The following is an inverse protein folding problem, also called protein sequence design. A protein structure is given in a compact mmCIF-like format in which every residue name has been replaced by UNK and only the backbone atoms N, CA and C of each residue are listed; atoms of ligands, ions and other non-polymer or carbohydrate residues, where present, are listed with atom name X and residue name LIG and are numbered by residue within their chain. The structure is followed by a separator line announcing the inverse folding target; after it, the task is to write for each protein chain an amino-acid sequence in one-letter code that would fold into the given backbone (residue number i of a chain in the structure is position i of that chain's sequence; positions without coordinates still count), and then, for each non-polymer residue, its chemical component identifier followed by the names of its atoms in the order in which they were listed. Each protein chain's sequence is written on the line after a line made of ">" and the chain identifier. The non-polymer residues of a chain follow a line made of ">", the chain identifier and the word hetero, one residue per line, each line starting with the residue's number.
data_IF_204984894681
#
_entry.id   IF_204984894681
#
_cell.length_a   1.000
_cell.length_b   1.000
_cell.length_c   1.000
_cell.angle_alpha   90.00
_cell.angle_beta   90.00
_cell.angle_gamma   90.00
#
_symmetry.space_group_name_H-M   'P 1'
#
loop_
_entity.id
_entity.type
_entity.pdbx_description
1 polymer ?
#
# COMPACT_ATOMS: atom_id res chain seq x y z
N UNK A 1 -49.30 29.48 28.47
CA UNK A 1 -50.16 29.04 26.98
C UNK A 1 -49.73 30.28 26.44
N UNK A 2 -49.06 30.70 25.20
CA UNK A 2 -48.95 29.78 23.79
C UNK A 2 -48.30 30.92 23.08
N UNK A 3 -46.62 29.83 22.96
CA UNK A 3 -45.26 30.55 22.23
C UNK A 3 -45.80 30.10 20.99
N UNK A 4 -45.71 30.81 20.04
CA UNK A 4 -45.85 30.50 18.20
C UNK A 4 -44.44 30.86 17.78
N UNK A 5 -43.81 29.77 17.36
CA UNK A 5 -42.77 29.46 16.84
C UNK A 5 -43.51 29.84 14.97
N UNK A 6 -42.69 30.64 14.45
CA UNK A 6 -42.84 31.11 12.99
C UNK A 6 -41.39 30.80 12.53
N UNK A 7 -41.61 29.58 11.86
CA UNK A 7 -40.09 28.89 11.67
C UNK A 7 -40.26 29.36 9.84
N UNK A 8 -39.78 30.41 9.21
CA UNK A 8 -40.01 30.77 7.50
C UNK A 8 -38.83 29.17 7.03
N UNK A 9 -39.06 28.51 6.73
CA UNK A 9 -38.19 27.61 5.83
C UNK A 9 -37.95 27.49 4.24
N UNK A 10 -37.16 29.03 4.25
CA UNK A 10 -36.43 29.16 3.19
C UNK A 10 -35.56 27.96 2.33
N UNK A 11 -36.75 26.80 1.99
CA UNK A 11 -35.72 26.21 1.02
C UNK A 11 -35.17 26.87 -0.27
N UNK A 12 -33.81 26.91 0.01
CA UNK A 12 -32.84 27.25 -0.64
C UNK A 12 -32.57 25.11 -1.60
N UNK A 13 -33.46 25.75 -2.30
CA UNK A 13 -32.97 24.40 -3.67
C UNK A 13 -31.66 25.04 -4.23
N UNK A 14 -30.34 24.69 -3.76
CA UNK A 14 -28.80 24.42 -4.23
C UNK A 14 -29.26 23.13 -6.05
N UNK A 15 -29.39 23.81 -6.38
CA UNK A 15 -29.38 23.13 -7.88
C UNK A 15 -27.81 22.53 -7.78
N UNK A 16 -27.49 20.75 -8.16
CA UNK A 16 -26.21 20.42 -8.05
C UNK A 16 -25.65 20.92 -9.46
N UNK A 17 -25.02 21.79 -9.69
CA UNK A 17 -24.01 22.51 -10.28
C UNK A 17 -23.21 20.64 -11.34
N UNK A 18 -24.09 20.65 -12.32
CA UNK A 18 -22.87 19.39 -13.43
C UNK A 18 -21.37 20.04 -13.05
N UNK A 19 -20.81 19.16 -12.49
CA UNK A 19 -18.74 19.16 -12.04
C UNK A 19 -18.84 19.22 -13.81
N UNK A 20 -17.94 20.26 -14.10
CA UNK A 20 -17.62 20.35 -15.36
C UNK A 20 -16.22 19.28 -15.60
N UNK A 21 -15.90 18.90 -17.30
CA UNK A 21 -14.79 17.92 -17.39
C UNK A 21 -13.37 18.10 -16.59
N UNK A 22 -13.01 19.31 -16.64
CA UNK A 22 -11.77 19.37 -16.11
C UNK A 22 -11.72 19.47 -14.68
N UNK A 23 -12.83 19.63 -13.75
CA UNK A 23 -13.52 19.14 -12.59
C UNK A 23 -12.66 18.10 -11.82
N UNK A 24 -13.82 17.09 -13.25
CA UNK A 24 -13.12 15.66 -12.55
C UNK A 24 -11.71 14.59 -13.01
N UNK A 25 -11.50 15.84 -14.17
CA UNK A 25 -9.70 15.06 -14.46
C UNK A 25 -9.30 15.84 -13.27
N UNK A 26 -9.10 16.39 -12.39
CA UNK A 26 -8.38 17.56 -11.61
C UNK A 26 -8.94 16.58 -9.85
N UNK A 27 -10.22 15.65 -10.02
CA UNK A 27 -10.23 15.14 -8.40
C UNK A 27 -9.87 13.60 -9.09
N UNK A 28 -10.01 12.97 -10.07
CA UNK A 28 -9.23 12.20 -10.03
C UNK A 28 -7.70 11.80 -10.10
N UNK A 29 -7.03 13.01 -10.89
CA UNK A 29 -5.76 13.21 -10.96
C UNK A 29 -5.11 13.66 -9.86
N UNK A 30 -5.78 14.13 -8.59
CA UNK A 30 -5.07 14.35 -7.74
C UNK A 30 -5.82 12.91 -6.50
N UNK A 31 -6.61 12.60 -6.62
CA UNK A 31 -6.95 11.04 -6.27
C UNK A 31 -6.01 9.81 -6.29
N UNK A 32 -5.27 9.75 -7.98
CA UNK A 32 -4.57 8.94 -7.98
C UNK A 32 -3.01 9.34 -7.35
N UNK A 33 -2.98 10.85 -7.66
CA UNK A 33 -1.73 10.77 -6.91
C UNK A 33 -1.31 10.71 -5.13
N UNK A 34 -2.40 11.22 -4.61
CA UNK A 34 -2.59 10.97 -3.40
C UNK A 34 -2.50 9.29 -2.95
N UNK A 35 -3.12 8.08 -3.70
CA UNK A 35 -2.39 7.15 -3.57
C UNK A 35 -0.90 6.27 -4.25
N UNK A 36 -0.54 7.52 -4.93
CA UNK A 36 1.05 6.99 -5.16
C UNK A 36 1.66 7.41 -4.79
N UNK A 37 1.77 8.43 -3.61
CA UNK A 37 2.40 9.42 -3.01
C UNK A 37 2.47 9.25 -1.10
N UNK A 38 1.41 8.04 -1.12
CA UNK A 38 1.30 7.11 -0.14
C UNK A 38 2.54 5.99 -0.07
N UNK A 39 1.94 5.78 -0.99
CA UNK A 39 2.92 4.36 -1.63
C UNK A 39 4.29 4.64 -1.40
N UNK A 40 5.01 6.10 -2.11
CA UNK A 40 6.52 5.92 -1.91
C UNK A 40 6.83 6.50 -0.21
N UNK A 41 6.18 6.54 -0.01
CA UNK A 41 6.50 6.83 1.93
C UNK A 41 7.58 6.02 2.24
N UNK A 42 8.57 6.31 2.80
CA UNK A 42 9.59 5.42 3.29
C UNK A 42 10.93 4.83 2.15
N UNK A 43 10.40 4.91 0.94
CA UNK A 43 11.24 4.44 -0.06
C UNK A 43 12.93 4.50 0.28
N UNK A 44 13.82 3.50 0.59
CA UNK A 44 14.99 3.19 0.70
C UNK A 44 15.99 3.42 -0.71
N UNK A 45 17.13 3.68 -1.16
CA UNK A 45 17.65 3.70 -1.96
C UNK A 45 18.10 2.12 -2.58
N UNK A 46 18.29 1.57 -1.25
CA UNK A 46 18.32 -0.10 -1.61
C UNK A 46 17.50 -0.30 -2.32
N UNK A 47 15.79 -0.04 -1.72
CA UNK A 47 14.17 -0.27 -2.50
C UNK A 47 14.48 -0.06 -4.29
N UNK A 48 14.67 1.66 -4.27
CA UNK A 48 14.11 2.34 -5.24
C UNK A 48 15.36 1.66 -6.32
N UNK A 49 16.54 0.94 -6.10
CA UNK A 49 17.38 0.59 -7.29
C UNK A 49 17.55 -1.13 -7.39
N UNK A 50 16.66 -1.61 -6.55
CA UNK A 50 16.41 -2.89 -6.80
C UNK A 50 15.81 -3.94 -7.97
N UNK A 51 16.27 -4.01 -8.32
CA UNK A 51 15.97 -5.13 -9.69
C UNK A 51 16.07 -6.81 -9.47
N UNK A 52 14.41 -6.78 -9.66
CA UNK A 52 13.65 -8.07 -9.28
C UNK A 52 14.43 -9.41 -10.09
N UNK A 53 14.28 -8.77 -11.39
CA UNK A 53 14.55 -10.05 -12.26
C UNK A 53 16.29 -9.94 -12.94
N UNK A 54 16.89 -10.74 -13.62
CA UNK A 54 17.86 -10.48 -14.37
C UNK A 54 17.33 -10.09 -15.53
N UNK A 55 18.27 -8.88 -16.22
CA UNK A 55 18.42 -8.02 -17.56
C UNK A 55 16.81 -7.32 -17.27
N UNK A 56 16.70 -6.80 -15.83
CA UNK A 56 15.47 -5.66 -15.98
C UNK A 56 15.52 -4.29 -16.60
N UNK A 57 14.97 -3.97 -17.21
CA UNK A 57 15.19 -2.63 -17.62
C UNK A 57 14.97 -1.24 -16.66
N UNK A 58 16.30 -0.72 -16.22
CA UNK A 58 16.29 0.31 -15.31
C UNK A 58 16.72 1.97 -15.77
N UNK A 59 16.77 2.52 -14.33
CA UNK A 59 17.88 4.07 -14.54
C UNK A 59 19.06 3.66 -15.09
N UNK A 60 20.08 3.61 -15.79
CA UNK A 60 21.41 3.42 -15.73
C UNK A 60 22.20 5.20 -15.91
N UNK A 61 23.18 5.54 -14.80
CA UNK A 61 23.69 6.35 -14.76
C UNK A 61 24.87 6.72 -16.16
N UNK A 62 24.25 8.29 -16.68
CA UNK A 62 25.48 8.45 -17.44
C UNK A 62 26.73 8.54 -16.94
N UNK A 63 27.70 9.08 -18.49
CA UNK A 63 28.89 9.07 -17.76
C UNK A 63 29.04 11.19 -17.24
N UNK A 64 28.29 11.84 -17.30
CA UNK A 64 27.73 13.22 -17.37
C UNK A 64 26.95 13.54 -15.57
N UNK A 65 26.64 12.31 -15.45
CA UNK A 65 26.35 12.73 -13.75
C UNK A 65 24.73 12.84 -13.89
N UNK A 66 24.00 12.59 -15.31
CA UNK A 66 22.78 12.11 -15.78
C UNK A 66 22.12 10.89 -15.17
N UNK A 67 21.17 10.51 -15.69
CA UNK A 67 20.41 8.84 -15.57
C UNK A 67 19.47 8.97 -16.65
N UNK A 68 19.88 8.27 -17.71
CA UNK A 68 19.08 7.50 -18.80
C UNK A 68 18.03 6.00 -18.20
N UNK A 69 16.48 6.30 -18.41
CA UNK A 69 16.21 5.06 -18.68
C UNK A 69 16.16 3.68 -19.71
N UNK A 70 16.48 2.64 -19.60
CA UNK A 70 16.73 1.30 -20.57
C UNK A 70 15.91 1.36 -21.49
N UNK A 71 15.82 1.42 -22.66
CA UNK A 71 14.50 1.45 -23.47
C UNK A 71 15.27 1.08 -24.83
N UNK A 72 14.22 0.82 -26.27
CA UNK A 72 14.82 0.49 -27.43
C UNK A 72 13.37 0.42 -28.57
N UNK A 73 14.29 1.16 -29.46
CA UNK A 73 12.69 1.02 -30.52
C UNK A 73 11.96 0.13 -31.15
N UNK A 74 12.79 -1.00 -30.84
CA UNK A 74 12.32 -2.41 -31.28
C UNK A 74 12.20 -3.65 -29.95
N UNK A 75 11.73 -3.35 -28.69
CA UNK A 75 11.87 -4.34 -27.77
C UNK A 75 12.09 -5.47 -27.79
N UNK A 76 12.66 -6.30 -27.33
CA UNK A 76 12.75 -7.77 -27.46
C UNK A 76 11.47 -8.57 -27.08
N UNK A 77 11.10 -9.87 -27.31
CA UNK A 77 10.18 -10.41 -26.68
C UNK A 77 10.33 -11.43 -25.61
N UNK A 78 9.39 -11.82 -24.79
CA UNK A 78 8.51 -10.74 -23.69
C UNK A 78 9.03 -9.25 -23.71
N UNK A 79 8.77 -8.94 -23.86
CA UNK A 79 9.04 -7.24 -22.92
C UNK A 79 9.83 -7.36 -21.85
N UNK A 80 11.57 -6.85 -21.74
CA UNK A 80 11.99 -6.55 -20.23
C UNK A 80 11.39 -6.09 -19.17
N UNK A 81 11.09 -6.78 -17.83
CA UNK A 81 10.40 -6.07 -16.68
C UNK A 81 11.18 -4.61 -16.38
N UNK A 82 10.32 -3.83 -16.16
CA UNK A 82 10.95 -2.75 -15.45
C UNK A 82 11.05 -2.30 -14.23
N UNK A 83 12.31 -1.49 -13.55
CA UNK A 83 12.36 -1.28 -11.73
C UNK A 83 11.31 -0.16 -11.64
N UNK A 84 11.78 0.03 -10.05
CA UNK A 84 11.36 0.70 -9.50
C UNK A 84 11.92 2.47 -9.74
N UNK A 85 12.45 2.02 -9.98
CA UNK A 85 13.65 3.34 -10.66
C UNK A 85 13.30 3.74 -12.23
N UNK A 86 13.06 3.07 -13.08
CA UNK A 86 12.41 3.60 -14.65
C UNK A 86 10.96 3.85 -14.26
N UNK A 87 10.04 2.97 -13.41
CA UNK A 87 8.63 3.23 -13.55
C UNK A 87 8.78 4.31 -13.03
N UNK A 88 9.32 5.06 -11.53
CA UNK A 88 9.26 6.51 -10.99
C UNK A 88 9.89 7.73 -12.11
N UNK A 89 10.66 7.07 -12.91
CA UNK A 89 11.43 8.10 -13.79
C UNK A 89 10.31 8.73 -14.98
N UNK A 90 9.84 7.31 -15.22
CA UNK A 90 8.46 7.65 -16.76
C UNK A 90 7.55 8.12 -16.56
N UNK A 91 7.12 8.20 -15.36
CA UNK A 91 5.81 8.68 -14.80
C UNK A 91 5.97 10.29 -14.46
N UNK A 92 7.69 10.66 -13.73
CA UNK A 92 7.90 11.65 -13.53
C UNK A 92 8.06 12.88 -15.12
N UNK A 93 8.48 11.94 -16.26
CA UNK A 93 9.03 12.37 -17.64
C UNK A 93 7.40 12.61 -18.39
N UNK A 94 6.40 12.01 -18.10
CA UNK A 94 5.38 11.93 -18.96
C UNK A 94 4.84 12.90 -18.20
N UNK A 95 4.68 13.25 -17.14
CA UNK A 95 3.41 14.53 -16.04
C UNK A 95 4.30 16.00 -16.16
N UNK A 96 5.63 15.89 -16.81
CA UNK A 96 6.56 16.88 -16.70
C UNK A 96 6.79 17.61 -18.11
N UNK A 97 6.92 16.40 -19.57
CA UNK A 97 7.07 16.82 -20.93
C UNK A 97 6.33 18.16 -21.18
N UNK A 98 6.78 18.67 -21.87
CA UNK A 98 5.94 19.81 -22.81
C UNK A 98 5.04 20.03 -23.25
N UNK A 99 4.95 18.67 -23.97
CA UNK A 99 3.45 18.09 -24.66
C UNK A 99 2.03 18.47 -23.59
N UNK A 100 2.32 18.30 -22.33
CA UNK A 100 1.32 18.49 -21.25
C UNK A 100 0.73 19.64 -20.96
N UNK A 101 1.72 21.13 -21.62
CA UNK A 101 1.07 22.19 -22.01
C UNK A 101 0.66 22.41 -23.57
N UNK A 102 1.72 22.29 -24.07
CA UNK A 102 1.70 22.49 -25.62
C UNK A 102 0.11 21.88 -26.45
N UNK A 103 -0.01 20.86 -26.25
CA UNK A 103 -1.18 19.86 -26.86
C UNK A 103 -2.57 20.66 -25.95
N UNK A 104 -2.29 20.77 -25.21
CA UNK A 104 -3.26 21.82 -24.31
C UNK A 104 -3.57 22.94 -25.07
N UNK A 105 -2.52 23.19 -25.79
CA UNK A 105 -2.84 25.27 -25.62
C UNK A 105 -1.87 26.08 -24.78
N UNK A 106 -1.53 25.88 -23.82
CA UNK A 106 -1.16 26.43 -22.60
C UNK A 106 0.48 26.77 -23.00
N UNK A 107 1.38 27.95 -22.57
CA UNK A 107 2.70 27.99 -22.69
C UNK A 107 3.36 27.35 -21.91
N UNK A 108 4.33 26.98 -22.38
CA UNK A 108 5.73 26.20 -22.07
C UNK A 108 6.39 26.89 -20.51
N UNK A 109 6.31 26.88 -19.28
CA UNK A 109 6.59 27.54 -18.41
C UNK A 109 8.47 27.55 -18.44
N UNK A 110 8.96 28.37 -17.64
CA UNK A 110 10.71 27.73 -17.36
C UNK A 110 10.58 26.60 -16.31
N UNK A 111 10.63 25.42 -16.62
CA UNK A 111 10.73 24.58 -15.44
C UNK A 111 12.24 24.54 -15.00
N UNK A 112 12.48 23.92 -13.55
CA UNK A 112 14.21 23.83 -12.95
C UNK A 112 14.59 22.42 -13.99
N UNK A 113 15.75 22.69 -13.92
CA UNK A 113 16.28 21.65 -14.79
C UNK A 113 15.79 20.06 -13.87
N UNK A 114 15.60 18.99 -14.51
CA UNK A 114 15.60 17.83 -13.68
C UNK A 114 16.66 17.25 -12.77
N UNK A 115 16.51 16.90 -11.88
CA UNK A 115 17.39 16.92 -10.14
C UNK A 115 17.52 15.47 -11.21
N UNK A 116 19.08 15.01 -10.32
CA UNK A 116 19.93 13.24 -10.38
C UNK A 116 18.92 12.65 -10.07
N UNK A 117 18.11 11.55 -10.43
CA UNK A 117 17.51 10.69 -10.14
C UNK A 117 18.38 9.28 -9.70
N UNK A 118 19.58 9.38 -9.38
CA UNK A 118 20.42 8.26 -8.51
C UNK A 118 20.00 8.10 -7.00
N UNK A 119 19.63 8.78 -6.33
CA UNK A 119 18.95 7.99 -4.76
C UNK A 119 17.01 8.16 -4.91
N UNK A 120 16.40 7.15 -4.16
CA UNK A 120 15.02 7.12 -3.96
C UNK A 120 14.66 8.82 -3.34
N UNK A 121 15.42 9.62 -2.63
CA UNK A 121 14.86 10.97 -2.46
C UNK A 121 14.74 11.30 -2.81
N UNK A 122 15.85 11.76 -4.28
CA UNK A 122 15.68 12.66 -5.45
C UNK A 122 14.62 12.36 -6.62
N UNK A 123 14.78 10.72 -7.11
CA UNK A 123 13.62 10.37 -7.77
C UNK A 123 12.25 11.03 -7.29
N UNK A 124 11.60 10.58 -5.96
CA UNK A 124 10.48 11.35 -5.45
C UNK A 124 10.34 12.51 -5.48
N UNK A 125 11.38 13.35 -5.12
CA UNK A 125 11.48 15.11 -5.97
C UNK A 125 11.23 15.07 -6.88
N UNK A 126 11.80 14.71 -7.48
CA UNK A 126 11.41 15.04 -9.15
C UNK A 126 10.03 14.65 -9.78
N UNK A 127 9.32 13.48 -9.41
CA UNK A 127 8.12 13.26 -9.71
C UNK A 127 7.08 14.02 -8.57
N UNK A 128 7.13 14.48 -7.46
CA UNK A 128 6.52 15.25 -7.03
C UNK A 128 6.46 17.01 -7.53
N UNK A 129 7.70 17.19 -8.37
CA UNK A 129 8.07 18.30 -9.63
C UNK A 129 6.92 18.04 -10.23
N UNK A 130 6.95 16.75 -10.89
CA UNK A 130 6.41 16.38 -12.40
C UNK A 130 4.69 16.58 -11.88
N UNK A 131 4.57 16.05 -10.93
CA UNK A 131 3.03 16.23 -10.77
C UNK A 131 2.79 17.40 -10.52
N UNK A 132 3.41 18.33 -9.38
CA UNK A 132 3.11 19.81 -9.38
C UNK A 132 2.88 20.45 -11.20
N UNK A 133 4.03 20.27 -11.66
CA UNK A 133 3.65 21.38 -12.92
C UNK A 133 2.42 20.55 -13.35
N UNK A 134 2.29 19.15 -14.27
CA UNK A 134 0.82 18.21 -14.61
C UNK A 134 -0.27 18.74 -13.97
N UNK A 135 -0.47 19.27 -12.88
CA UNK A 135 -1.37 19.62 -12.04
C UNK A 135 -1.81 21.07 -12.25
N UNK A 136 -0.83 21.77 -12.26
CA UNK A 136 -1.01 23.30 -12.45
C UNK A 136 -1.35 23.61 -14.09
N UNK A 137 -0.75 22.81 -14.49
CA UNK A 137 -0.97 22.87 -16.43
C UNK A 137 -2.51 22.42 -16.46
N UNK A 138 -3.25 21.32 -15.75
CA UNK A 138 -4.60 20.96 -16.14
C UNK A 138 -5.29 21.77 -14.96
N UNK A 139 -5.28 22.58 -14.02
CA UNK A 139 -5.90 23.92 -13.68
C UNK A 139 -6.36 25.02 -14.33
N UNK A 140 -5.22 25.06 -15.04
CA UNK A 140 -5.18 26.22 -16.25
C UNK A 140 -5.65 26.31 -17.16
N UNK A 141 -5.52 24.72 -17.76
CA UNK A 141 -6.82 24.62 -18.79
C UNK A 141 -8.50 24.78 -18.66
N UNK A 142 -8.80 25.44 -20.02
CA UNK A 142 -10.54 25.43 -20.14
C UNK A 142 -11.15 24.21 -20.66
N UNK A 143 -12.35 24.23 -20.39
CA UNK A 143 -13.39 23.25 -20.79
C UNK A 143 -13.19 23.11 -22.22
N UNK A 144 -13.42 24.46 -22.53
CA UNK A 144 -13.33 24.54 -24.44
C UNK A 144 -12.25 24.00 -24.69
N UNK A 145 -10.94 24.38 -24.69
CA UNK A 145 -9.37 24.06 -24.64
C UNK A 145 -9.21 22.23 -24.59
N UNK A 146 -9.98 21.40 -23.84
CA UNK A 146 -10.54 20.53 -22.95
C UNK A 146 -10.95 19.39 -24.57
N UNK A 147 -12.29 20.21 -25.10
CA UNK A 147 -13.46 19.77 -26.22
C UNK A 147 -12.49 19.82 -27.40
N UNK A 148 -11.45 20.67 -27.64
CA UNK A 148 -11.20 21.52 -28.88
C UNK A 148 -10.16 19.97 -29.51
N UNK A 149 -10.07 19.55 -30.84
CA UNK A 149 -8.82 18.45 -31.35
C UNK A 149 -7.42 19.24 -30.94
N UNK A 150 -6.59 18.87 -30.71
CA UNK A 150 -5.22 19.17 -30.40
C UNK A 150 -4.35 19.42 -31.76
N UNK A 151 -4.94 19.01 -32.95
CA UNK A 151 -4.17 19.83 -34.07
C UNK A 151 -2.96 19.26 -34.16
N UNK A 152 -1.99 19.67 -35.56
CA UNK A 152 -1.12 19.01 -36.38
C UNK A 152 0.30 19.08 -35.32
N UNK A 153 0.00 19.78 -34.19
CA UNK A 153 1.19 19.45 -33.16
C UNK A 153 1.45 18.17 -32.33
N UNK A 154 -0.28 17.32 -32.44
CA UNK A 154 0.02 15.98 -31.85
C UNK A 154 0.13 15.05 -33.23
N UNK A 155 0.82 15.53 -34.45
CA UNK A 155 0.58 14.29 -35.12
C UNK A 155 -0.24 13.68 -35.59
N UNK A 156 -0.50 11.91 -34.99
CA UNK A 156 -0.90 11.01 -34.99
C UNK A 156 -1.93 11.14 -34.67
N UNK A 157 -2.45 11.89 -33.58
CA UNK A 157 -3.25 12.33 -32.47
C UNK A 157 -3.63 13.35 -32.91
N UNK A 158 -3.87 14.57 -33.78
CA UNK A 158 -4.51 15.55 -34.42
C UNK A 158 -5.87 15.81 -34.12
N UNK A 159 -6.20 14.68 -34.46
CA UNK A 159 -7.67 14.54 -34.32
C UNK A 159 -8.28 13.86 -32.77
N UNK A 160 -7.92 13.98 -32.13
CA UNK A 160 -8.19 13.52 -30.81
C UNK A 160 -8.40 14.98 -29.84
N UNK A 161 -8.83 15.01 -28.78
CA UNK A 161 -9.48 15.98 -27.76
C UNK A 161 -8.47 15.86 -26.69
N UNK A 162 -8.48 17.47 -26.22
CA UNK A 162 -7.25 17.56 -25.07
C UNK A 162 -7.85 16.97 -23.77
N UNK A 163 -9.12 16.28 -23.72
CA UNK A 163 -9.60 15.49 -22.60
C UNK A 163 -9.64 14.35 -23.02
N UNK A 164 -9.57 13.39 -23.95
CA UNK A 164 -8.64 12.00 -24.45
C UNK A 164 -7.21 11.90 -23.65
N UNK A 165 -6.26 13.42 -24.29
CA UNK A 165 -5.19 13.06 -23.92
C UNK A 165 -4.99 13.81 -22.22
N UNK A 166 -5.60 14.35 -21.55
CA UNK A 166 -5.48 14.31 -20.19
C UNK A 166 -5.83 12.91 -19.62
N UNK A 167 -6.76 12.24 -20.22
CA UNK A 167 -6.91 10.93 -19.77
C UNK A 167 -5.80 10.26 -19.53
N UNK A 168 -5.19 10.28 -20.81
CA UNK A 168 -3.98 9.49 -21.40
C UNK A 168 -2.96 9.74 -20.20
N UNK A 169 -2.46 11.00 -19.69
CA UNK A 169 -2.39 11.51 -18.88
C UNK A 169 -2.18 10.71 -17.64
N UNK A 170 -3.48 10.33 -17.27
CA UNK A 170 -3.87 10.23 -15.98
C UNK A 170 -3.70 8.53 -16.00
N UNK A 171 -4.16 7.67 -16.73
CA UNK A 171 -3.87 6.51 -17.44
C UNK A 171 -2.51 5.89 -17.20
N UNK A 172 -1.72 6.65 -17.56
CA UNK A 172 -0.09 6.60 -17.31
C UNK A 172 0.19 6.85 -15.86
N UNK A 173 -0.23 7.72 -14.93
CA UNK A 173 -0.40 7.88 -13.72
C UNK A 173 -0.60 6.61 -13.14
N UNK A 174 -2.10 6.16 -13.09
CA UNK A 174 -2.52 5.29 -12.61
C UNK A 174 -1.79 3.79 -12.68
N UNK A 175 -1.68 3.80 -13.97
CA UNK A 175 -1.11 2.30 -14.34
C UNK A 175 0.16 2.01 -13.84
N UNK A 176 1.06 2.78 -13.72
CA UNK A 176 2.55 2.87 -13.40
C UNK A 176 2.44 2.95 -11.85
N UNK A 177 1.52 4.43 -11.27
CA UNK A 177 1.42 4.16 -9.99
C UNK A 177 1.13 2.80 -9.59
N UNK A 178 0.54 1.77 -9.84
CA UNK A 178 -0.19 0.89 -9.67
C UNK A 178 0.73 -0.24 -9.49
N UNK A 179 1.42 -0.26 -10.64
CA UNK A 179 2.69 -1.41 -10.81
C UNK A 179 3.73 -0.80 -9.27
N UNK A 180 4.21 0.52 -9.68
CA UNK A 180 4.87 1.05 -7.99
C UNK A 180 4.51 0.15 -7.37
N UNK A 181 3.40 0.33 -6.90
CA UNK A 181 2.76 -0.24 -5.44
C UNK A 181 3.22 -1.70 -5.44
N UNK A 182 2.76 -2.54 -6.40
CA UNK A 182 3.10 -3.87 -6.77
C UNK A 182 4.27 -4.39 -6.49
N UNK A 183 4.79 -3.28 -6.89
CA UNK A 183 6.88 -3.97 -7.12
C UNK A 183 7.19 -3.47 -5.63
N UNK A 184 6.98 -2.33 -5.13
CA UNK A 184 7.22 -2.37 -3.40
C UNK A 184 6.89 -3.05 -2.76
N UNK A 185 5.39 -3.97 -2.99
CA UNK A 185 5.02 -5.02 -1.84
C UNK A 185 5.86 -6.09 -2.17
N UNK A 186 5.92 -6.10 -3.14
CA UNK A 186 6.70 -7.51 -3.68
C UNK A 186 8.17 -7.31 -3.49
N UNK A 187 8.83 -6.50 -2.83
CA UNK A 187 10.49 -5.85 -2.37
C UNK A 187 9.99 -6.21 -1.18
N UNK A 188 8.90 -5.74 -0.47
CA UNK A 188 8.69 -5.77 1.23
C UNK A 188 8.71 -7.19 1.48
N UNK A 189 7.60 -8.13 0.91
CA UNK A 189 7.71 -9.59 0.96
C UNK A 189 9.06 -10.04 1.01
N UNK A 190 9.72 -10.16 0.01
CA UNK A 190 10.82 -10.92 -0.20
C UNK A 190 11.92 -10.51 0.94
N UNK A 191 11.83 -9.28 1.37
CA UNK A 191 12.97 -8.70 2.67
C UNK A 191 12.04 -8.19 3.63
N UNK A 192 11.67 -9.09 4.43
CA UNK A 192 10.67 -8.69 5.46
C UNK A 192 11.68 -8.09 6.42
N UNK A 193 10.78 -7.17 7.17
CA UNK A 193 12.38 -6.04 8.30
C UNK A 193 12.76 -6.90 9.28
N UNK A 194 11.82 -7.65 9.59
CA UNK A 194 12.42 -8.50 10.69
C UNK A 194 12.61 -10.06 10.26
N UNK A 195 13.88 -10.51 9.67
CA UNK A 195 13.70 -11.82 9.28
C UNK A 195 13.37 -12.93 10.00
N UNK A 196 14.07 -13.03 11.43
CA UNK A 196 13.47 -13.93 12.07
C UNK A 196 11.46 -13.11 12.48
N UNK A 197 10.82 -12.83 12.73
CA UNK A 197 9.40 -12.32 12.55
C UNK A 197 8.78 -13.02 11.44
N UNK A 198 9.51 -12.83 10.49
CA UNK A 198 8.72 -13.61 8.94
C UNK A 198 9.14 -14.98 8.82
N UNK A 199 10.19 -15.60 9.32
CA UNK A 199 10.61 -17.16 9.72
C UNK A 199 9.62 -17.49 10.67
N UNK A 200 9.13 -16.87 11.49
CA UNK A 200 7.96 -17.39 12.53
C UNK A 200 6.69 -17.34 11.92
N UNK A 201 6.06 -15.85 11.40
CA UNK A 201 5.01 -15.79 10.23
C UNK A 201 4.33 -17.00 9.54
N UNK A 202 5.82 -17.28 8.98
CA UNK A 202 5.63 -18.53 8.12
C UNK A 202 5.76 -20.16 8.94
N UNK A 203 5.66 -19.91 9.56
CA UNK A 203 5.91 -21.53 10.26
C UNK A 203 7.44 -22.18 9.89
N UNK A 204 8.23 -21.46 9.67
CA UNK A 204 9.69 -22.00 9.33
C UNK A 204 10.11 -22.28 10.18
N UNK A 205 10.09 -23.36 10.90
CA UNK A 205 10.90 -23.81 11.99
C UNK A 205 12.20 -23.91 11.55
N UNK A 206 12.66 -24.56 11.12
CA UNK A 206 13.98 -24.60 10.33
C UNK A 206 14.85 -23.20 10.43
N UNK A 207 14.40 -22.27 9.40
CA UNK A 207 14.90 -21.15 9.22
C UNK A 207 14.63 -20.39 11.10
N UNK A 208 13.76 -20.21 11.24
CA UNK A 208 13.44 -19.43 12.86
C UNK A 208 14.67 -19.89 13.65
N UNK A 209 14.94 -21.33 13.95
CA UNK A 209 15.76 -21.63 14.96
C UNK A 209 17.29 -21.33 14.76
N UNK A 210 18.19 -21.33 13.12
CA UNK A 210 19.18 -20.90 12.54
C UNK A 210 19.30 -19.39 13.00
N UNK A 211 18.74 -18.62 12.87
CA UNK A 211 18.51 -17.18 13.26
C UNK A 211 18.70 -17.23 14.78
N UNK A 212 17.68 -18.25 15.71
CA UNK A 212 17.58 -17.50 17.08
C UNK A 212 19.02 -17.90 17.19
N UNK A 213 20.02 -19.35 16.80
CA UNK A 213 21.26 -19.78 17.70
C UNK A 213 22.28 -18.64 16.80
N UNK A 214 22.37 -18.00 15.68
CA UNK A 214 22.95 -16.54 15.65
C UNK A 214 22.82 -15.33 16.47
N UNK A 215 21.69 -15.49 16.76
CA UNK A 215 21.33 -14.16 17.38
C UNK A 215 20.66 -14.94 19.11
N UNK A 216 21.16 -15.01 19.94
CA UNK A 216 20.21 -15.71 21.00
C UNK A 216 19.26 -14.72 21.79
N UNK A 217 19.85 -13.47 21.51
CA UNK A 217 18.40 -12.34 21.97
C UNK A 217 17.47 -12.10 21.26
N UNK A 218 17.41 -12.67 19.99
CA UNK A 218 16.34 -12.32 18.76
C UNK A 218 15.07 -12.55 19.32
N UNK A 219 14.76 -13.49 20.01
CA UNK A 219 13.36 -13.47 20.50
C UNK A 219 12.76 -12.92 21.86
N UNK A 220 13.83 -12.08 22.54
CA UNK A 220 13.27 -11.34 23.73
C UNK A 220 13.50 -10.00 22.68
N UNK A 221 14.17 -9.53 22.10
CA UNK A 221 14.02 -8.25 21.19
C UNK A 221 12.85 -7.97 20.68
N UNK A 222 12.16 -9.41 19.73
CA UNK A 222 11.12 -9.30 18.56
C UNK A 222 10.01 -9.22 19.74
N UNK A 223 10.08 -9.99 21.04
CA UNK A 223 8.96 -9.86 22.07
C UNK A 223 8.82 -8.12 22.40
N UNK A 224 9.90 -7.65 22.47
CA UNK A 224 9.44 -6.71 23.15
C UNK A 224 9.23 -5.28 22.05
N UNK A 225 9.40 -5.42 20.63
CA UNK A 225 9.29 -5.15 19.92
C UNK A 225 7.85 -5.21 19.12
N UNK A 226 7.33 -6.73 19.05
CA UNK A 226 6.27 -7.38 18.78
C UNK A 226 5.20 -7.46 19.55
N UNK A 227 4.68 -7.51 20.93
CA UNK A 227 4.03 -8.21 21.73
C UNK A 227 3.22 -9.05 21.19
N UNK A 228 2.55 -8.64 20.26
CA UNK A 228 1.18 -8.91 19.63
C UNK A 228 1.34 -10.10 18.47
N UNK A 229 2.75 -10.46 17.98
CA UNK A 229 3.13 -11.50 16.96
C UNK A 229 1.82 -12.63 16.85
N UNK A 230 1.75 -13.09 18.21
CA UNK A 230 1.00 -14.44 18.24
C UNK A 230 -0.16 -14.40 17.87
N UNK A 231 -0.81 -13.09 18.46
CA UNK A 231 -2.47 -12.81 18.20
C UNK A 231 -2.64 -12.41 16.62
N UNK A 232 -1.69 -11.67 16.17
CA UNK A 232 -1.48 -11.63 14.88
C UNK A 232 -1.61 -12.27 14.23
N UNK A 233 -0.96 -13.50 14.45
CA UNK A 233 -0.62 -15.26 13.25
C UNK A 233 -1.86 -15.74 13.92
N UNK A 234 -2.65 -15.79 15.14
CA UNK A 234 -3.83 -16.57 15.28
C UNK A 234 -5.12 -15.60 14.39
N UNK A 235 -5.27 -14.31 14.29
CA UNK A 235 -6.36 -13.46 13.36
C UNK A 235 -5.99 -13.90 12.21
N UNK A 236 -5.06 -14.51 11.38
CA UNK A 236 -4.86 -15.15 10.27
C UNK A 236 -4.84 -16.11 10.20
N UNK A 237 -5.46 -17.26 10.62
CA UNK A 237 -5.54 -18.62 11.31
C UNK A 237 -3.64 -19.43 10.64
N UNK A 238 -3.09 -18.90 11.08
CA UNK A 238 -1.70 -18.99 10.84
C UNK A 238 -1.23 -19.85 11.89
N UNK A 239 -1.79 -21.35 12.05
CA UNK A 239 -2.17 -22.14 13.31
C UNK A 239 -0.11 -22.81 13.37
N UNK A 240 0.62 -22.83 12.13
CA UNK A 240 1.98 -23.39 12.27
C UNK A 240 2.57 -22.19 12.86
N UNK A 241 2.09 -21.42 12.54
CA UNK A 241 3.20 -19.90 13.27
C UNK A 241 2.45 -19.44 14.86
N UNK A 242 1.68 -19.78 14.79
CA UNK A 242 1.28 -19.59 16.33
C UNK A 242 2.10 -20.46 16.97
N UNK A 243 1.99 -22.18 16.71
CA UNK A 243 2.80 -22.90 16.81
C UNK A 243 4.23 -23.10 17.56
N UNK A 244 4.75 -22.69 16.78
CA UNK A 244 5.89 -22.19 16.55
C UNK A 244 6.53 -20.80 17.31
N UNK A 245 5.90 -19.78 17.30
CA UNK A 245 5.90 -18.45 18.47
C UNK A 245 6.09 -19.17 19.38
N UNK A 246 4.79 -20.10 19.92
CA UNK A 246 4.39 -20.23 21.48
C UNK A 246 5.53 -21.43 22.10
N UNK A 247 6.16 -22.22 20.94
CA UNK A 247 7.41 -23.14 21.13
C UNK A 247 8.52 -22.36 21.44
N UNK A 248 8.88 -20.91 20.71
CA UNK A 248 10.07 -20.59 20.96
C UNK A 248 10.25 -19.72 22.32
N UNK A 249 8.67 -19.12 22.59
CA UNK A 249 8.69 -19.00 24.23
C UNK A 249 7.97 -17.34 24.43
N UNK A 250 7.25 -17.14 23.13
CA UNK A 250 6.37 -16.06 22.97
C UNK A 250 4.92 -16.35 24.19
N UNK A 251 4.71 -14.92 24.33
CA UNK A 251 3.74 -15.22 25.68
C UNK A 251 2.46 -15.18 25.07
N UNK A 252 1.33 -15.92 25.06
CA UNK A 252 0.18 -16.28 24.16
C UNK A 252 -1.02 -15.14 24.80
N UNK A 253 -0.55 -14.50 26.21
CA UNK A 253 -1.17 -13.30 26.48
C UNK A 253 -0.82 -11.93 26.49
N UNK A 254 0.41 -11.68 25.91
CA UNK A 254 1.42 -10.65 25.52
C UNK A 254 0.51 -9.07 25.43
N UNK A 255 0.75 -8.33 26.22
CA UNK A 255 -0.15 -7.09 25.95
C UNK A 255 0.03 -6.84 24.47
N UNK A 256 -1.08 -6.28 23.75
CA UNK A 256 -1.23 -5.35 22.70
C UNK A 256 -1.08 -4.07 22.84
N UNK A 257 -0.51 -3.63 21.50
CA UNK A 257 -0.33 -2.29 21.44
C UNK A 257 -1.63 -1.25 21.41
N UNK A 258 -2.99 -2.06 20.77
CA UNK A 258 -3.80 -1.73 21.01
C UNK A 258 -5.13 -2.25 21.05
N UNK A 259 -6.29 -2.84 22.07
CA UNK A 259 -7.29 -3.60 22.37
C UNK A 259 -7.42 -4.55 21.47
N UNK A 260 -7.00 -5.75 21.83
CA UNK A 260 -7.23 -6.51 20.48
C UNK A 260 -8.00 -8.11 21.30
N UNK A 261 -8.89 -9.20 21.07
CA UNK A 261 -8.63 -10.66 20.92
C UNK A 261 -7.48 -10.87 21.40
N UNK A 262 -7.18 -12.13 22.22
CA UNK A 262 -6.29 -13.05 22.27
C UNK A 262 -6.72 -13.88 21.85
N UNK A 263 -4.92 -14.82 21.13
CA UNK A 263 -5.15 -15.72 19.99
C UNK A 263 -5.74 -16.81 20.45
N UNK A 264 -6.43 -17.21 22.22
CA UNK A 264 -7.17 -18.29 22.11
C UNK A 264 -9.00 -17.40 21.74
N UNK A 265 -9.21 -16.27 21.69
CA UNK A 265 -10.51 -16.43 20.66
C UNK A 265 -10.33 -16.67 19.51
N UNK A 266 -9.40 -15.99 18.58
CA UNK A 266 -9.45 -16.38 17.26
C UNK A 266 -9.84 -17.83 17.00
N UNK A 267 -8.76 -18.63 17.77
CA UNK A 267 -8.48 -20.42 18.00
C UNK A 267 -9.57 -21.31 18.18
N UNK A 268 -10.62 -20.24 19.14
CA UNK A 268 -11.62 -21.05 20.25
C UNK A 268 -13.08 -20.86 18.83
N UNK A 269 -12.77 -19.32 17.57
CA UNK A 269 -13.89 -19.52 16.74
C UNK A 269 -13.28 -19.91 15.78
N UNK A 270 -12.32 -20.88 15.13
CA UNK A 270 -11.96 -21.18 14.02
C UNK A 270 -11.82 -22.73 14.20
N UNK A 271 -12.20 -23.14 15.57
CA UNK A 271 -12.35 -24.20 15.74
C UNK A 271 -11.14 -25.35 16.06
N UNK A 272 -9.85 -24.47 16.00
CA UNK A 272 -8.48 -25.14 15.87
C UNK A 272 -8.45 -25.86 16.95
N UNK A 273 -8.68 -27.17 17.47
CA UNK A 273 -8.58 -27.78 19.02
C UNK A 273 -7.63 -27.46 19.46
N UNK A 274 -6.43 -28.13 18.54
CA UNK A 274 -5.02 -28.53 19.06
C UNK A 274 -4.19 -27.08 19.23
N UNK A 275 -4.71 -26.21 18.39
CA UNK A 275 -3.80 -24.67 19.15
C UNK A 275 -4.51 -24.07 20.07
N UNK A 276 -6.10 -24.39 20.93
CA UNK A 276 -6.31 -24.20 21.59
C UNK A 276 -5.81 -24.96 22.95
N UNK A 277 -5.48 -26.08 22.85
CA UNK A 277 -4.93 -26.94 23.56
C UNK A 277 -3.59 -26.51 23.96
N UNK A 278 -2.91 -26.38 22.94
CA UNK A 278 -1.79 -25.38 23.20
C UNK A 278 -1.89 -24.11 24.12
N UNK A 279 -2.57 -23.51 23.59
CA UNK A 279 -3.01 -21.97 24.44
C UNK A 279 -2.80 -22.35 25.45
N UNK A 280 -3.46 -22.87 26.08
CA UNK A 280 -4.70 -23.72 27.32
C UNK A 280 -2.82 -24.02 27.90
N UNK A 281 -2.65 -25.31 28.01
CA UNK A 281 -1.03 -25.19 28.27
C UNK A 281 -0.19 -24.38 28.42
N UNK A 282 -0.03 -23.83 27.93
CA UNK A 282 0.77 -22.26 27.85
C UNK A 282 0.55 -21.28 28.93
N UNK A 283 -0.99 -21.54 29.26
CA UNK A 283 -1.75 -20.42 30.46
C UNK A 283 -2.34 -19.43 29.67
N UNK A 284 -2.55 -19.41 28.80
CA UNK A 284 -3.98 -18.71 28.36
C UNK A 284 -4.84 -18.32 29.12
N UNK A 285 -5.42 -17.35 29.51
CA UNK A 285 -6.31 -16.80 29.80
C UNK A 285 -7.91 -17.02 29.37
N UNK A 286 -8.55 -18.10 30.05
CA UNK A 286 -9.81 -17.98 29.70
C UNK A 286 -10.69 -17.50 29.76
N UNK A 287 -10.88 -16.82 30.23
CA UNK A 287 -11.99 -15.76 31.03
C UNK A 287 -11.97 -14.15 30.35
N UNK A 288 -10.56 -13.81 29.64
CA UNK A 288 -10.17 -12.68 29.17
C UNK A 288 -11.48 -12.27 27.79
N UNK A 289 -11.82 -11.02 28.38
CA UNK A 289 -12.99 -10.79 27.20
C UNK A 289 -12.57 -10.13 25.87
N UNK A 290 -13.29 -10.34 24.53
CA UNK A 290 -12.40 -9.07 23.81
C UNK A 290 -13.25 -7.93 23.44
N UNK A 291 -12.49 -7.28 22.83
CA UNK A 291 -12.63 -5.94 23.53
C UNK A 291 -14.08 -5.22 22.33
N UNK A 292 -14.78 -6.10 21.71
CA UNK A 292 -15.86 -5.53 20.89
C UNK A 292 -17.28 -5.86 21.46
N UNK A 293 -17.45 -7.34 21.70
CA UNK A 293 -18.28 -7.44 22.22
C UNK A 293 -19.03 -8.18 23.80
N UNK A 294 -17.23 -8.16 24.38
CA UNK A 294 -16.81 -8.78 25.95
C UNK A 294 -17.23 -9.99 25.91
N UNK A 295 -16.90 -11.05 25.06
CA UNK A 295 -17.69 -12.45 24.92
C UNK A 295 -15.86 -13.20 25.05
N UNK A 296 -15.93 -14.04 25.70
CA UNK A 296 -14.61 -15.15 26.15
C UNK A 296 -14.63 -15.78 24.75
N UNK A 297 -13.28 -16.69 24.70
CA UNK A 297 -12.99 -18.04 23.83
C UNK A 297 -14.05 -19.03 23.86
N UNK A 298 -14.49 -19.08 24.94
CA UNK A 298 -15.64 -20.40 24.81
C UNK A 298 -17.13 -19.51 23.70
N UNK A 299 -17.56 -17.97 24.30
CA UNK A 299 -18.57 -17.44 23.55
C UNK A 299 -18.34 -17.51 22.36
N UNK A 300 -16.61 -17.76 21.64
CA UNK A 300 -16.64 -17.30 20.64
C UNK A 300 -16.53 -19.17 19.89
N UNK A 301 -16.13 -19.79 20.49
CA UNK A 301 -16.48 -21.13 20.15
C UNK A 301 -18.20 -21.31 20.09
N UNK A 302 -18.27 -20.99 21.00
CA UNK A 302 -20.31 -21.40 20.97
C UNK A 302 -20.93 -20.09 19.80
N UNK A 303 -20.57 -19.35 19.05
CA UNK A 303 -21.10 -18.61 18.69
C UNK A 303 -20.90 -19.01 17.21
N UNK A 304 -19.65 -19.53 16.75
CA UNK A 304 -19.14 -19.81 15.70
C UNK A 304 -19.52 -21.32 15.64
N UNK A 305 -20.04 -22.28 16.68
CA UNK A 305 -20.63 -23.57 16.49
C UNK A 305 -19.72 -24.81 16.58
N UNK A 306 -18.17 -24.31 17.16
CA UNK A 306 -17.27 -25.13 17.20
C UNK A 306 -17.35 -26.15 18.66
N UNK A 307 -18.08 -27.01 18.81
CA UNK A 307 -18.86 -28.23 19.42
C UNK A 307 -17.59 -28.67 20.66
N UNK A 308 -16.65 -29.19 19.59
CA UNK A 308 -15.84 -29.81 20.16
C UNK A 308 -14.84 -28.87 21.04
N UNK A 309 -14.45 -28.14 20.53
CA UNK A 309 -13.70 -26.55 21.18
C UNK A 309 -14.31 -25.93 22.41
N UNK A 310 -15.58 -25.97 22.46
CA UNK A 310 -16.37 -25.24 23.65
C UNK A 310 -16.49 -26.35 24.66
N UNK A 311 -16.92 -27.99 23.89
CA UNK A 311 -16.97 -28.96 25.35
C UNK A 311 -14.95 -28.83 25.66
N UNK A 312 -14.22 -28.99 25.11
CA UNK A 312 -12.88 -28.69 25.71
C UNK A 312 -12.63 -27.81 26.49
N UNK A 313 -13.07 -26.89 26.26
CA UNK A 313 -12.75 -25.16 26.77
C UNK A 313 -13.81 -25.03 28.08
N UNK A 314 -15.46 -25.82 28.06
CA UNK A 314 -15.75 -25.81 29.47
C UNK A 314 -15.44 -26.88 30.29
N UNK A 315 -14.57 -27.53 29.70
CA UNK A 315 -13.78 -28.65 30.58
C UNK A 315 -12.64 -28.45 31.48
N UNK A 316 -12.32 -27.38 30.84
CA UNK A 316 -10.99 -27.03 31.60
C UNK A 316 -11.26 -25.83 32.40
N UNK A 317 -12.12 -24.75 32.19
CA UNK A 317 -12.58 -23.90 32.58
C UNK A 317 -13.31 -24.16 34.58
N UNK A 318 -12.29 -23.98 35.56
CA UNK A 318 -12.57 -23.99 37.15
C UNK A 318 -13.16 -23.14 37.75
#
# INVERSE_FOLDING_TARGET
>A
MTTQNDTSAGSSTKNPASSSMKAHLLELSDFAWQRLHHRLGGLTDEEYLWEPVPDAWTLRPSGDGTYAADGSAMPPQPAPFTTLAWRIAHVADVLGEDRTATWLGLPVGADEEPAPRGTAAAAVAALERAHAIWRRRLAAVTDEALARPMGDIAGPFAESDGAAFALHILDELIHHGAEIGVVRDLYQHQRPQDPFADACLRGDRAEAQRLREQDPGVVERLGADDPGIVSRAASRERWDAVRLLVDLGFGVDAPERSPAPSPLHYAAGAGALEVVRLLVERGADLDRTDPTFAATPLGWAEHFGQAETAAYLTSVRR
#
